data_IF_853365543220
#
_entry.id   IF_853365543220
#
_cell.length_a   1.000
_cell.length_b   1.000
_cell.length_c   1.000
_cell.angle_alpha   90.00
_cell.angle_beta   90.00
_cell.angle_gamma   90.00
#
_symmetry.space_group_name_H-M   'P 1'
#
loop_
_entity.id
_entity.type
_entity.pdbx_description
1 polymer ?
#
# COMPACT_ATOMS: atom_id res chain seq x y z
N UNK A 1 13.36 15.28 35.26
CA UNK A 1 11.92 14.57 34.82
C UNK A 1 12.41 13.59 33.54
N UNK A 2 12.32 12.27 34.12
CA UNK A 2 12.27 11.38 33.23
C UNK A 2 11.40 11.11 32.75
N UNK A 3 11.24 11.31 31.18
CA UNK A 3 10.22 10.83 30.36
C UNK A 3 10.42 9.93 29.90
N UNK A 4 9.28 8.81 30.68
CA UNK A 4 8.61 7.74 30.37
C UNK A 4 8.32 7.71 29.12
N UNK A 5 9.22 7.24 27.81
CA UNK A 5 9.09 6.85 26.73
C UNK A 5 8.65 5.74 26.60
N UNK A 6 7.76 4.52 27.73
CA UNK A 6 6.94 3.71 27.25
C UNK A 6 6.53 3.44 26.35
N UNK A 7 6.01 3.22 25.34
CA UNK A 7 5.28 2.93 24.23
C UNK A 7 4.23 2.28 24.70
N UNK A 8 2.99 2.70 25.22
CA UNK A 8 1.53 1.89 25.77
C UNK A 8 1.37 1.41 24.36
N UNK A 9 1.43 0.35 24.16
CA UNK A 9 0.96 -0.82 22.80
C UNK A 9 -0.61 -1.30 23.49
N UNK A 10 -1.23 -0.95 24.68
CA UNK A 10 -2.43 -0.86 25.04
C UNK A 10 -3.25 0.02 24.44
N UNK A 11 -3.00 1.16 24.48
CA UNK A 11 -3.49 2.63 24.30
C UNK A 11 -3.60 2.67 23.05
N UNK A 12 -2.17 2.46 22.34
CA UNK A 12 -2.20 2.64 20.83
C UNK A 12 -3.36 1.52 20.23
N UNK A 13 -3.22 0.25 20.34
CA UNK A 13 -4.14 -0.92 19.57
C UNK A 13 -5.50 -0.20 20.22
N UNK A 14 -6.08 1.12 21.40
CA UNK A 14 -7.23 1.27 21.60
C UNK A 14 -7.70 2.28 20.64
N UNK A 15 -6.93 2.91 20.32
CA UNK A 15 -7.11 3.86 19.81
C UNK A 15 -7.05 3.77 18.01
N UNK A 16 -6.14 3.12 17.28
CA UNK A 16 -6.07 2.34 16.40
C UNK A 16 -7.04 1.45 15.78
N UNK A 17 -8.02 0.90 16.62
CA UNK A 17 -9.13 0.00 16.20
C UNK A 17 -10.58 0.11 16.07
N UNK A 18 -9.94 1.70 15.13
CA UNK A 18 -11.66 2.03 14.89
C UNK A 18 -11.76 1.62 13.41
N UNK A 19 -11.30 1.10 12.82
CA UNK A 19 -11.81 1.00 11.31
C UNK A 19 -12.43 -0.46 10.92
N UNK A 20 -13.88 -0.62 10.30
CA UNK A 20 -14.38 -1.81 10.58
C UNK A 20 -13.96 -2.38 9.33
N UNK A 21 -13.82 -4.07 9.55
CA UNK A 21 -13.55 -5.25 8.89
C UNK A 21 -13.55 -5.41 7.13
N UNK A 22 -14.71 -5.13 7.00
CA UNK A 22 -15.58 -4.72 5.92
C UNK A 22 -14.92 -3.56 4.92
N UNK A 23 -14.60 -2.43 5.96
CA UNK A 23 -14.08 -1.01 4.90
C UNK A 23 -12.89 -1.32 4.67
N UNK A 24 -11.75 -1.79 5.32
CA UNK A 24 -10.75 -2.31 5.43
C UNK A 24 -10.55 -2.96 4.62
N UNK A 25 -11.44 -4.46 4.05
CA UNK A 25 -10.92 -5.00 3.04
C UNK A 25 -11.81 -4.36 1.73
N UNK A 26 -12.50 -3.80 2.12
CA UNK A 26 -13.33 -2.81 0.61
C UNK A 26 -12.01 -1.47 0.13
N UNK A 27 -11.56 -0.91 1.35
CA UNK A 27 -10.59 0.06 0.76
C UNK A 27 -9.06 -0.43 0.41
N UNK A 28 -8.72 -2.04 0.82
CA UNK A 28 -7.36 -2.37 0.04
C UNK A 28 -7.52 -2.89 -0.89
N UNK A 29 -8.47 -3.37 -1.34
CA UNK A 29 -8.96 -4.19 -2.67
C UNK A 29 -8.63 -3.10 -3.65
N UNK A 30 -9.67 -2.01 -3.69
CA UNK A 30 -9.81 -0.66 -4.26
C UNK A 30 -8.09 -0.15 -4.54
N UNK A 31 -7.53 0.11 -3.37
CA UNK A 31 -6.03 0.55 -3.77
C UNK A 31 -4.83 -0.39 -4.61
N UNK A 32 -5.50 -0.90 -4.48
CA UNK A 32 -4.44 -2.28 -4.37
C UNK A 32 -4.64 -2.78 -6.35
N UNK A 33 -6.18 -3.17 -6.18
CA UNK A 33 -6.36 -3.67 -7.68
C UNK A 33 -7.21 -2.40 -8.74
N UNK A 34 -7.65 -1.59 -8.03
CA UNK A 34 -8.48 -0.32 -8.76
C UNK A 34 -7.72 0.51 -9.01
N UNK A 35 -6.36 0.99 -7.92
CA UNK A 35 -5.51 1.84 -8.64
C UNK A 35 -3.98 1.49 -8.67
N UNK A 36 -3.28 0.98 -8.02
CA UNK A 36 -1.82 0.50 -8.47
C UNK A 36 -1.67 -0.53 -8.90
N UNK A 37 -2.52 -1.66 -9.47
CA UNK A 37 -2.87 -2.40 -10.17
C UNK A 37 -3.09 -1.81 -11.83
N UNK A 38 -4.17 -0.81 -11.83
CA UNK A 38 -5.23 -0.37 -13.34
C UNK A 38 -4.30 1.15 -13.64
N UNK A 39 -3.58 1.76 -12.83
CA UNK A 39 -2.75 3.00 -13.23
C UNK A 39 -1.27 2.70 -12.93
N UNK A 40 -0.74 2.23 -12.52
CA UNK A 40 1.15 2.22 -12.46
C UNK A 40 1.35 0.63 -13.22
N UNK A 41 0.94 -0.74 -12.63
CA UNK A 41 1.13 -1.78 -12.85
C UNK A 41 0.84 -1.74 -14.48
N UNK A 42 0.15 -1.84 -15.12
CA UNK A 42 -0.56 -2.26 -16.31
C UNK A 42 0.17 -1.03 -17.35
N UNK A 43 0.16 0.32 -17.20
CA UNK A 43 1.06 0.93 -18.04
C UNK A 43 2.19 1.07 -18.23
N UNK A 44 3.16 0.10 -17.03
CA UNK A 44 4.51 -0.26 -17.03
C UNK A 44 4.29 -1.34 -18.20
N UNK A 45 3.34 -1.92 -18.49
CA UNK A 45 3.44 -3.36 -19.49
C UNK A 45 2.83 -2.85 -20.69
N UNK A 46 2.07 -1.56 -20.81
CA UNK A 46 1.74 -1.09 -22.20
C UNK A 46 2.76 -0.65 -23.52
N UNK A 47 2.57 -0.29 -24.66
CA UNK A 47 3.17 0.00 -25.66
C UNK A 47 3.73 1.63 -25.13
N UNK A 48 4.77 2.21 -25.94
CA UNK A 48 6.01 1.36 -25.70
C UNK A 48 6.69 0.57 -24.73
N UNK A 49 6.76 -0.79 -24.88
CA UNK A 49 7.34 -1.44 -24.07
C UNK A 49 8.46 -1.65 -23.72
N UNK A 50 9.11 -1.11 -22.61
CA UNK A 50 10.72 -0.58 -22.14
C UNK A 50 10.66 -1.13 -20.74
N UNK A 51 11.70 -2.42 -20.92
CA UNK A 51 11.62 -3.40 -19.84
C UNK A 51 12.44 -2.42 -18.73
N UNK A 52 13.11 -1.26 -18.34
CA UNK A 52 13.66 -0.28 -17.23
C UNK A 52 12.73 -0.05 -16.42
N UNK A 53 11.15 0.33 -17.24
CA UNK A 53 10.41 0.57 -16.22
C UNK A 53 9.20 -0.64 -15.41
N UNK A 54 9.34 -1.79 -16.21
CA UNK A 54 8.62 -2.50 -15.31
C UNK A 54 9.78 -3.39 -14.59
N UNK A 55 11.07 -2.95 -14.24
CA UNK A 55 12.09 -3.69 -13.54
C UNK A 55 11.59 -2.67 -12.18
N UNK A 56 11.33 -1.50 -12.03
CA UNK A 56 11.08 -0.05 -11.46
C UNK A 56 9.85 -0.80 -10.98
N UNK A 57 8.90 -0.70 -11.51
CA UNK A 57 6.94 -0.79 -11.24
C UNK A 57 6.90 -2.23 -10.17
N UNK A 58 7.30 -3.16 -10.70
CA UNK A 58 6.95 -4.59 -10.66
C UNK A 58 7.40 -4.92 -9.31
N UNK A 59 8.61 -4.92 -8.84
CA UNK A 59 8.74 -5.41 -7.35
C UNK A 59 8.10 -4.47 -6.22
N UNK A 60 7.70 -3.16 -6.33
CA UNK A 60 7.24 -2.66 -4.96
C UNK A 60 5.98 -2.58 -5.12
N UNK A 61 5.38 -3.12 -6.38
CA UNK A 61 3.60 -3.16 -6.99
C UNK A 61 3.28 -4.62 -6.50
N UNK A 62 3.85 -6.08 -6.68
CA UNK A 62 3.95 -7.29 -6.13
C UNK A 62 4.01 -7.29 -4.78
N UNK A 63 5.14 -6.10 -3.99
CA UNK A 63 5.06 -6.30 -2.35
C UNK A 63 3.93 -5.68 -2.25
N UNK A 64 3.16 -4.65 -2.59
CA UNK A 64 1.75 -3.97 -2.44
C UNK A 64 0.75 -4.86 -2.15
N UNK A 65 0.35 -5.84 -3.41
CA UNK A 65 -0.26 -6.99 -3.65
C UNK A 65 -0.12 -8.03 -2.56
N UNK A 66 1.04 -8.64 -2.35
CA UNK A 66 1.08 -9.67 -1.54
C UNK A 66 0.94 -9.30 0.38
N UNK A 67 1.15 -7.82 0.60
CA UNK A 67 1.10 -7.00 1.75
C UNK A 67 -0.18 -6.95 2.13
N UNK A 68 -1.35 -6.48 1.26
CA UNK A 68 -2.79 -6.13 0.95
C UNK A 68 -3.26 -7.28 0.94
N UNK A 69 -3.28 -8.85 0.65
CA UNK A 69 -3.67 -9.97 0.69
C UNK A 69 -3.27 -10.61 2.13
N UNK A 70 -2.29 -10.14 2.78
CA UNK A 70 -1.63 -10.77 3.98
C UNK A 70 -3.27 -9.59 4.87
N UNK A 71 -2.56 -8.49 4.66
CA UNK A 71 -3.91 -7.60 5.57
C UNK A 71 -5.40 -8.09 5.51
N UNK A 72 -5.77 -8.35 3.96
CA UNK A 72 -7.25 -8.66 3.84
C UNK A 72 -7.92 -10.15 5.00
N UNK A 73 -6.63 -11.15 4.73
CA UNK A 73 -7.14 -12.27 5.53
C UNK A 73 -7.69 -11.93 6.88
N UNK A 74 -6.38 -11.36 7.65
CA UNK A 74 -7.19 -11.14 9.30
C UNK A 74 -6.83 -9.56 9.08
N UNK A 75 -8.17 -8.73 8.91
CA UNK A 75 -8.00 -7.25 9.19
C UNK A 75 -7.87 -7.03 10.25
N UNK A 76 -8.94 -7.46 11.25
CA UNK A 76 -9.18 -7.47 12.73
C UNK A 76 -7.70 -6.98 13.72
N UNK A 77 -6.68 -8.12 13.40
CA UNK A 77 -5.63 -7.95 14.17
C UNK A 77 -4.37 -7.68 13.84
N UNK A 78 -4.79 -6.57 12.48
CA UNK A 78 -3.58 -5.95 11.46
C UNK A 78 -4.13 -4.66 11.38
N UNK A 79 -4.50 -3.72 11.90
CA UNK A 79 -5.60 -2.91 11.92
C UNK A 79 -3.97 -1.55 12.06
N UNK A 80 -2.97 -2.01 12.95
CA UNK A 80 -1.77 -1.08 12.80
C UNK A 80 -0.97 -1.23 11.22
N UNK A 81 -0.91 -2.67 10.53
CA UNK A 81 -0.57 -2.61 9.64
C UNK A 81 -0.77 -1.86 8.44
N UNK A 82 -2.20 -1.76 8.35
CA UNK A 82 -3.11 -1.69 7.77
C UNK A 82 -2.78 0.35 7.67
N UNK A 83 -2.57 1.18 8.50
CA UNK A 83 -2.49 2.57 8.72
C UNK A 83 -0.78 2.25 8.21
N UNK A 84 -0.08 1.39 8.69
CA UNK A 84 1.21 1.44 7.56
C UNK A 84 1.43 1.30 6.32
N UNK A 85 0.26 0.40 5.80
CA UNK A 85 0.23 -0.10 4.53
C UNK A 85 -0.61 0.91 3.36
N UNK A 86 -1.30 1.98 4.53
CA UNK A 86 -1.88 3.12 3.47
C UNK A 86 -0.91 4.07 3.09
N UNK A 87 0.09 4.60 3.96
CA UNK A 87 1.43 5.36 4.16
C UNK A 87 2.14 4.97 3.35
N UNK A 88 2.56 3.80 2.97
CA UNK A 88 3.85 2.82 1.97
C UNK A 88 2.90 3.00 0.85
N UNK A 89 1.80 2.59 0.70
CA UNK A 89 0.92 2.54 -0.18
C UNK A 89 1.30 3.65 -1.42
N UNK A 90 0.49 5.24 -0.80
CA UNK A 90 0.78 6.18 -1.02
C UNK A 90 2.60 7.03 -1.78
N UNK A 91 3.28 6.89 -0.89
CA UNK A 91 4.91 6.91 -1.74
C UNK A 91 5.16 6.14 -2.74
N UNK A 92 4.56 4.57 -2.62
CA UNK A 92 4.83 3.33 -3.96
C UNK A 92 4.19 4.05 -4.67
N UNK A 93 2.69 4.13 -4.78
CA UNK A 93 2.10 5.14 -6.23
C UNK A 93 2.27 6.36 -6.51
N UNK A 94 3.06 7.27 -5.97
CA UNK A 94 3.47 8.97 -6.11
C UNK A 94 4.58 8.12 -7.19
N UNK A 95 5.52 7.40 -6.91
CA UNK A 95 6.71 7.30 -7.25
C UNK A 95 6.73 6.52 -8.94
N UNK A 96 5.51 6.03 -8.72
CA UNK A 96 4.85 4.83 -9.66
C UNK A 96 4.41 5.61 -10.65
N UNK A 97 3.87 6.49 -10.34
CA UNK A 97 3.01 7.46 -11.41
C UNK A 97 3.75 8.37 -12.13
N UNK A 98 4.97 9.05 -11.11
CA UNK A 98 6.23 9.74 -12.18
C UNK A 98 6.97 8.93 -12.75
N UNK A 99 7.46 7.68 -12.61
CA UNK A 99 7.72 6.59 -13.69
C UNK A 99 6.80 6.44 -14.57
N UNK A 100 5.62 6.06 -14.68
CA UNK A 100 4.81 5.77 -15.85
C UNK A 100 4.93 7.00 -16.67
N UNK A 101 4.44 8.80 -15.84
CA UNK A 101 4.39 9.93 -16.51
C UNK A 101 6.29 9.72 -17.08
N UNK A 102 7.24 9.50 -16.94
CA UNK A 102 8.52 9.73 -17.76
C UNK A 102 8.56 8.45 -18.77
N UNK A 103 7.82 7.17 -18.73
CA UNK A 103 7.81 6.41 -19.96
C UNK A 103 6.97 7.44 -21.06
N UNK A 104 6.02 7.67 -20.91
CA UNK A 104 5.07 8.09 -21.75
C UNK A 104 5.57 9.83 -22.34
N UNK A 105 6.32 10.42 -21.60
CA UNK A 105 6.71 12.02 -22.05
C UNK A 105 7.14 11.65 -23.02
#
# INVERSE_FOLDING_TARGET
MKKNTDFNKKAFEYYMALYAVNDIRSTIITLVIGIADIFVLLPAFANPVQPIYMYIIVPPVAFLNVWAIWIAINPRKRQLQYTLFRGVYGAICSVGLLVITQKYA
#
